data_IF_380064201579
#
_entry.id   IF_380064201579
#
_cell.length_a   1.000
_cell.length_b   1.000
_cell.length_c   1.000
_cell.angle_alpha   90.00
_cell.angle_beta   90.00
_cell.angle_gamma   90.00
#
_symmetry.space_group_name_H-M   'P 1'
#
loop_
_entity.id
_entity.type
_entity.pdbx_description
1 polymer ?
#
# COMPACT_ATOMS: atom_id res chain seq x y z
N UNK A 1 3.77 -7.96 -14.97
CA UNK A 1 3.74 -6.61 -14.05
C UNK A 1 5.23 -6.05 -14.31
N UNK A 2 6.01 -6.48 -13.81
CA UNK A 2 7.71 -6.33 -13.45
C UNK A 2 8.66 -6.83 -14.64
N UNK A 3 8.22 -7.70 -15.90
CA UNK A 3 8.49 -8.04 -16.60
C UNK A 3 8.49 -7.16 -17.84
N UNK A 4 7.23 -5.93 -17.83
CA UNK A 4 6.90 -4.91 -18.93
C UNK A 4 7.76 -3.63 -18.80
N UNK A 5 8.15 -3.20 -16.69
CA UNK A 5 8.61 -2.10 -16.71
C UNK A 5 10.21 -2.48 -15.75
N UNK A 6 10.79 -2.98 -16.53
CA UNK A 6 12.21 -3.46 -16.29
C UNK A 6 13.49 -1.78 -15.96
N UNK A 7 13.74 -2.31 -14.98
CA UNK A 7 14.83 -0.91 -14.53
C UNK A 7 13.71 0.61 -14.33
N UNK A 8 12.86 0.30 -14.02
CA UNK A 8 12.06 1.46 -13.62
C UNK A 8 11.73 1.83 -12.28
N UNK A 9 11.64 2.92 -11.84
CA UNK A 9 11.29 3.62 -10.38
C UNK A 9 10.55 4.23 -10.27
N UNK A 10 9.54 4.35 -9.19
CA UNK A 10 8.71 5.58 -8.58
C UNK A 10 8.84 6.17 -7.76
N UNK A 11 10.40 7.55 -7.21
CA UNK A 11 10.71 7.99 -6.57
C UNK A 11 9.71 9.44 -5.98
N UNK A 12 9.30 9.56 -6.85
CA UNK A 12 8.36 10.40 -6.16
C UNK A 12 7.12 9.91 -5.42
N UNK A 13 7.13 10.83 -3.82
CA UNK A 13 6.24 10.56 -2.99
C UNK A 13 4.55 10.53 -3.35
N UNK A 14 3.97 11.26 -3.83
CA UNK A 14 2.50 11.75 -4.56
C UNK A 14 2.39 10.33 -5.81
N UNK A 15 3.51 8.97 -6.60
CA UNK A 15 3.40 8.51 -7.06
C UNK A 15 4.07 7.41 -6.99
N UNK A 16 3.95 6.44 -6.03
CA UNK A 16 4.78 5.43 -5.90
C UNK A 16 4.79 4.46 -6.65
N UNK A 17 3.36 4.52 -6.91
CA UNK A 17 3.47 2.89 -7.63
C UNK A 17 3.93 2.78 -9.16
N UNK A 18 4.67 2.11 -9.55
CA UNK A 18 5.00 1.80 -10.47
C UNK A 18 3.51 0.48 -11.45
N UNK A 19 3.32 0.91 -12.60
CA UNK A 19 2.21 0.79 -13.32
C UNK A 19 2.51 0.97 -14.73
N UNK A 20 1.55 0.09 -15.26
CA UNK A 20 1.71 -0.31 -16.90
C UNK A 20 0.42 0.38 -17.78
N UNK A 21 0.72 1.09 -18.68
CA UNK A 21 -0.32 2.17 -19.11
C UNK A 21 0.18 1.14 -21.02
N UNK A 22 -1.27 0.05 -21.04
CA UNK A 22 -1.03 -0.38 -22.13
C UNK A 22 -1.19 0.62 -23.81
N UNK A 23 -2.21 1.76 -23.26
CA UNK A 23 -2.68 2.86 -24.49
C UNK A 23 -1.04 3.94 -24.53
N UNK A 24 -0.03 3.38 -23.74
CA UNK A 24 0.78 4.53 -23.81
C UNK A 24 1.33 4.42 -25.50
N UNK A 25 2.05 5.65 -26.02
CA UNK A 25 2.80 5.98 -27.06
C UNK A 25 3.81 5.03 -27.39
N UNK A 26 3.26 4.14 -28.37
CA UNK A 26 4.12 2.89 -29.42
C UNK A 26 3.52 1.50 -28.96
N UNK A 27 2.23 1.70 -28.39
CA UNK A 27 1.62 0.27 -27.27
C UNK A 27 1.88 -0.19 -26.26
N UNK A 28 2.18 0.89 -25.35
CA UNK A 28 1.98 0.97 -24.31
C UNK A 28 3.72 1.23 -23.35
N UNK A 29 3.33 1.75 -22.08
CA UNK A 29 4.43 2.40 -21.33
C UNK A 29 4.44 2.51 -19.54
N UNK A 30 5.69 2.16 -19.12
CA UNK A 30 5.87 2.95 -18.03
C UNK A 30 5.49 3.74 -16.98
N UNK A 31 4.19 3.54 -16.29
CA UNK A 31 4.19 5.12 -15.49
C UNK A 31 4.30 4.77 -13.61
N UNK A 32 4.11 6.45 -13.13
CA UNK A 32 4.13 6.25 -11.72
C UNK A 32 3.16 6.66 -11.67
N UNK A 33 2.13 6.03 -10.40
CA UNK A 33 0.84 6.19 -10.17
C UNK A 33 0.88 6.31 -9.30
N UNK A 34 0.07 7.37 -8.88
CA UNK A 34 -0.94 8.10 -7.36
C UNK A 34 -1.42 6.49 -6.70
N UNK A 35 -1.28 6.57 -5.33
CA UNK A 35 -2.67 5.80 -4.77
C UNK A 35 -3.84 5.66 -5.36
N UNK A 36 -4.86 4.66 -6.10
CA UNK A 36 -5.99 4.70 -6.01
C UNK A 36 -7.03 5.57 -5.03
N UNK A 37 -6.73 4.88 -3.49
CA UNK A 37 -6.73 5.18 -2.63
C UNK A 37 -7.09 6.78 -1.87
N UNK A 38 -5.75 7.96 -2.74
CA UNK A 38 -5.83 8.93 -1.75
C UNK A 38 -6.74 9.76 -3.03
N UNK A 39 -7.55 9.07 -3.60
CA UNK A 39 -8.57 10.04 -4.78
C UNK A 39 -9.87 9.40 -4.82
N UNK A 40 -10.90 9.07 -4.49
CA UNK A 40 -11.70 8.14 -4.54
C UNK A 40 -12.66 8.84 -4.67
N UNK A 41 -13.24 9.33 -5.84
CA UNK A 41 -13.91 10.41 -5.65
C UNK A 41 -13.88 11.51 -5.34
N UNK A 42 -12.89 12.20 -4.50
CA UNK A 42 -12.76 13.14 -3.72
C UNK A 42 -12.55 12.70 -2.56
N UNK A 43 -12.89 10.87 -2.02
CA UNK A 43 -12.75 10.84 -0.57
C UNK A 43 -11.18 10.43 -0.43
N UNK A 44 -9.96 10.78 0.58
CA UNK A 44 -9.28 10.29 0.23
C UNK A 44 -9.11 9.20 1.55
N UNK A 45 -8.73 8.59 1.36
CA UNK A 45 -8.71 6.89 2.92
C UNK A 45 -7.14 7.08 2.80
N UNK A 46 -6.95 6.95 4.55
CA UNK A 46 -5.59 6.31 5.15
C UNK A 46 -6.05 5.66 6.53
N UNK A 47 -4.88 4.80 6.75
CA UNK A 47 -5.04 3.69 7.89
C UNK A 47 -4.31 4.50 8.74
N UNK A 48 -4.55 4.61 10.31
CA UNK A 48 -3.97 5.19 11.48
C UNK A 48 -4.12 4.09 12.34
N UNK A 49 -4.27 2.94 12.31
CA UNK A 49 -4.29 1.76 13.34
C UNK A 49 -2.72 0.78 13.27
N UNK A 50 -1.91 0.57 14.37
CA UNK A 50 -0.53 0.44 13.71
C UNK A 50 -0.79 -1.35 13.83
N UNK A 51 -1.93 -2.18 14.10
CA UNK A 51 -2.11 -3.71 13.28
C UNK A 51 -2.28 -3.56 12.18
N UNK A 52 -2.91 -2.33 11.81
CA UNK A 52 -3.54 -2.54 10.08
C UNK A 52 -2.50 -0.99 9.14
N UNK A 53 -1.46 -0.85 9.37
CA UNK A 53 -1.07 0.58 9.13
C UNK A 53 -0.77 0.73 7.46
N UNK A 54 -1.16 -0.14 6.79
CA UNK A 54 -0.46 -0.19 4.94
C UNK A 54 -1.99 -0.18 4.68
N UNK A 55 -2.38 1.12 3.45
CA UNK A 55 -3.16 1.25 2.58
C UNK A 55 -3.19 0.31 1.52
N UNK A 56 -4.45 -0.76 1.58
CA UNK A 56 -4.17 -1.65 0.29
C UNK A 56 -5.23 -0.97 -0.92
N UNK A 57 -5.40 -1.62 -2.25
CA UNK A 57 -6.57 -1.27 -2.55
C UNK A 57 -7.07 -2.72 -3.73
N UNK A 58 -8.15 -3.22 -4.29
CA UNK A 58 -8.48 -3.63 -5.05
C UNK A 58 -9.84 -3.20 -6.06
N UNK A 59 -10.08 -4.31 -6.64
CA UNK A 59 -11.58 -4.09 -7.77
C UNK A 59 -12.30 -4.63 -7.79
N UNK A 60 -13.53 -4.16 -7.06
CA UNK A 60 -14.32 -6.04 -7.51
C UNK A 60 -15.15 -5.84 -9.24
N UNK A 61 -15.45 -6.69 -9.68
CA UNK A 61 -15.71 -7.15 -11.15
C UNK A 61 -16.34 -6.23 -11.67
N UNK A 62 -17.36 -5.22 -11.08
CA UNK A 62 -17.77 -4.28 -11.77
C UNK A 62 -17.12 -2.42 -11.62
N UNK A 63 -15.25 -3.18 -11.20
CA UNK A 63 -14.55 -2.06 -11.63
C UNK A 63 -14.89 -0.91 -10.43
N UNK A 64 -15.08 -0.93 -9.10
CA UNK A 64 -15.65 -0.12 -8.12
C UNK A 64 -14.36 -0.28 -7.39
N UNK A 65 -13.29 0.46 -6.81
CA UNK A 65 -12.85 0.50 -6.30
C UNK A 65 -12.71 0.31 -4.73
N UNK A 66 -12.16 -0.66 -4.05
CA UNK A 66 -12.38 -0.97 -2.75
C UNK A 66 -11.17 -0.66 -1.83
N UNK A 67 -10.85 0.03 -0.70
CA UNK A 67 -9.74 0.87 -0.14
C UNK A 67 -10.23 0.36 1.54
N UNK A 68 -9.25 -0.65 1.71
CA UNK A 68 -9.43 -1.13 2.91
C UNK A 68 -7.57 -1.56 3.83
N UNK A 69 -7.52 -1.24 5.27
CA UNK A 69 -6.06 -1.25 5.70
C UNK A 69 -5.56 -2.53 6.14
N UNK A 70 -4.51 -3.03 6.22
CA UNK A 70 -3.84 -4.23 5.87
C UNK A 70 -2.65 -4.01 7.19
N UNK A 71 -2.12 -5.42 7.71
CA UNK A 71 -1.02 -5.47 8.48
C UNK A 71 -0.02 -5.50 7.60
N UNK A 72 -0.29 -6.51 6.10
CA UNK A 72 0.91 -6.14 4.86
C UNK A 72 0.96 -5.08 4.35
N UNK A 73 2.48 -4.61 3.78
CA UNK A 73 2.02 -3.89 2.85
C UNK A 73 1.67 -4.32 1.21
N UNK A 74 0.71 -3.09 0.59
CA UNK A 74 0.20 -3.86 -0.59
C UNK A 74 0.89 -2.90 -1.45
N UNK A 75 1.93 -4.04 -2.77
CA UNK A 75 2.11 -3.14 -3.93
C UNK A 75 1.69 -3.88 -5.11
N UNK A 76 0.84 -3.64 -5.56
CA UNK A 76 -0.22 -3.89 -6.69
C UNK A 76 0.05 -3.02 -7.77
N UNK A 77 -0.18 -3.31 -9.27
CA UNK A 77 -0.25 -2.69 -10.50
C UNK A 77 -1.73 -2.37 -10.44
N UNK A 78 -2.36 -1.02 -11.03
CA UNK A 78 -3.60 -0.12 -11.09
C UNK A 78 -3.54 -1.50 -12.13
N UNK A 79 -3.16 -1.22 -13.43
CA UNK A 79 -3.68 -2.10 -14.61
C UNK A 79 -3.59 -3.75 -14.33
N UNK A 80 -3.26 -4.52 -13.25
CA UNK A 80 -3.10 -5.84 -12.70
C UNK A 80 -4.59 -5.48 -12.19
N UNK A 81 -4.89 -4.65 -11.72
CA UNK A 81 -6.23 -5.26 -10.41
C UNK A 81 -7.24 -4.87 -11.01
N UNK A 82 -7.11 -3.36 -11.99
CA UNK A 82 -8.28 -3.08 -12.66
C UNK A 82 -9.05 -3.66 -13.74
N UNK A 83 -7.84 -3.98 -14.45
CA UNK A 83 -7.91 -3.88 -16.23
C UNK A 83 -7.93 -5.67 -16.43
N UNK A 84 -7.00 -6.49 -15.80
CA UNK A 84 -6.75 -7.93 -16.08
C UNK A 84 -7.67 -8.79 -14.89
N UNK A 85 -7.51 -8.32 -13.77
CA UNK A 85 -7.92 -8.99 -12.20
C UNK A 85 -9.15 -8.25 -11.59
N UNK A 86 -9.80 -7.96 -12.06
CA UNK A 86 -10.63 -7.03 -11.19
C UNK A 86 -11.93 -8.49 -11.09
N UNK A 87 -12.18 -8.00 -9.48
CA UNK A 87 -13.20 -8.89 -8.65
C UNK A 87 -11.88 -10.48 -7.93
N UNK A 88 -10.72 -10.21 -8.16
CA UNK A 88 -9.48 -11.18 -7.26
C UNK A 88 -9.06 -10.44 -6.74
N UNK A 89 -8.64 -11.27 -5.79
CA UNK A 89 -7.79 -10.27 -4.67
C UNK A 89 -7.02 -11.51 -3.83
N UNK A 90 -5.72 -11.56 -3.26
CA UNK A 90 -4.79 -12.38 -2.10
C UNK A 90 -5.25 -12.11 -1.20
N UNK A 91 -5.88 -13.35 -0.63
CA UNK A 91 -6.14 -13.51 0.96
C UNK A 91 -4.94 -13.99 1.55
N UNK A 92 -4.28 -15.05 0.97
CA UNK A 92 -2.89 -15.82 2.13
C UNK A 92 -1.97 -14.72 1.90
N UNK A 93 -1.41 -14.87 3.12
CA UNK A 93 -0.33 -13.92 3.59
C UNK A 93 0.89 -14.15 2.73
N UNK A 94 1.22 -15.98 2.47
CA UNK A 94 2.18 -15.85 2.06
C UNK A 94 2.14 -15.90 0.80
N UNK A 95 1.05 -15.44 -0.09
CA UNK A 95 1.19 -14.75 -1.67
C UNK A 95 0.36 -13.54 -1.90
N UNK A 96 0.87 -12.54 -1.08
CA UNK A 96 0.18 -11.25 -1.06
C UNK A 96 0.45 -10.62 -2.60
N UNK A 97 1.12 -11.02 -4.04
CA UNK A 97 0.76 -10.37 -4.69
C UNK A 97 0.09 -11.10 -6.00
N UNK A 98 -1.02 -10.19 -6.14
CA UNK A 98 -1.43 -10.63 -7.27
C UNK A 98 -0.90 -9.90 -8.57
N UNK A 99 -0.74 -10.76 -9.53
CA UNK A 99 -0.09 -11.11 -10.89
C UNK A 99 -1.02 -11.65 -12.22
N UNK A 100 -0.90 -11.86 -13.02
CA UNK A 100 -1.66 -12.11 -14.54
C UNK A 100 -0.66 -13.02 -14.98
N UNK A 101 -1.43 -14.65 -15.79
CA UNK A 101 -0.66 -15.10 -16.41
C UNK A 101 -0.98 -15.11 -17.16
N UNK A 102 -0.08 -14.31 -18.46
CA UNK A 102 -0.55 -14.04 -19.68
C UNK A 102 -0.39 -15.12 -20.60
N UNK A 103 -0.43 -16.64 -20.74
CA UNK A 103 -0.04 -17.41 -21.58
C UNK A 103 -1.50 -18.17 -21.08
N UNK A 104 -1.86 -18.25 -19.78
CA UNK A 104 -3.44 -19.07 -19.70
C UNK A 104 -4.41 -18.04 -19.46
N UNK A 105 -4.36 -16.70 -19.38
CA UNK A 105 -4.98 -15.61 -19.13
C UNK A 105 -6.17 -15.47 -17.70
N UNK A 106 -4.88 -15.79 -16.78
CA UNK A 106 -5.50 -16.58 -14.78
C UNK A 106 -4.62 -15.22 -14.54
N UNK A 107 -5.59 -14.67 -13.41
CA UNK A 107 -5.35 -14.36 -12.27
C UNK A 107 -4.99 -14.82 -11.22
N UNK A 108 -3.42 -14.92 -10.38
CA UNK A 108 -2.99 -15.78 -9.89
C UNK A 108 -2.03 -14.81 -8.75
N UNK A 109 -2.27 -15.42 -7.55
CA UNK A 109 -1.52 -15.31 -6.85
C UNK A 109 -0.09 -15.89 -6.32
N UNK A 110 1.11 -14.78 -5.92
CA UNK A 110 2.28 -15.06 -5.94
C UNK A 110 2.84 -14.89 -4.52
N UNK A 111 3.79 -15.74 -4.00
CA UNK A 111 5.02 -15.25 -2.82
C UNK A 111 5.42 -14.47 -3.96
N UNK A 112 5.99 -13.41 -2.57
CA UNK A 112 6.59 -11.87 -2.87
C UNK A 112 7.66 -12.32 -3.29
N UNK A 113 8.65 -12.03 -4.75
CA UNK A 113 10.00 -12.62 -5.54
C UNK A 113 11.35 -12.61 -4.11
N UNK A 114 10.94 -11.45 -3.44
CA UNK A 114 12.16 -11.24 -2.52
C UNK A 114 12.54 -12.03 -1.50
N UNK A 115 10.98 -13.10 -1.48
CA UNK A 115 11.30 -14.17 -0.07
C UNK A 115 12.03 -15.43 -0.62
N UNK A 116 12.55 -15.69 -1.58
CA UNK A 116 13.15 -16.62 -2.18
C UNK A 116 13.91 -15.77 -3.04
N UNK A 117 14.83 -15.41 -2.92
CA UNK A 117 15.64 -14.85 -4.05
C UNK A 117 17.32 -15.71 -3.95
N UNK A 118 17.39 -16.91 -4.97
CA UNK A 118 18.71 -17.75 -4.84
C UNK A 118 18.73 -18.45 -3.07
N UNK A 119 17.33 -18.62 -2.94
CA UNK A 119 17.61 -19.33 -1.32
C UNK A 119 17.45 -18.26 -0.54
N UNK A 120 17.69 -16.64 -0.72
CA UNK A 120 17.96 -15.66 0.51
C UNK A 120 16.62 -15.20 0.60
N UNK A 121 16.33 -15.28 1.65
CA UNK A 121 14.88 -14.36 2.04
C UNK A 121 15.03 -12.83 2.45
N UNK A 122 14.53 -11.93 1.80
CA UNK A 122 14.80 -10.30 2.00
C UNK A 122 13.23 -10.06 2.52
N UNK A 123 14.01 -8.87 3.75
CA UNK A 123 13.06 -8.28 4.84
C UNK A 123 13.73 -6.91 4.66
N UNK A 124 12.55 -6.12 5.40
CA UNK A 124 12.43 -4.47 5.37
C UNK A 124 12.11 -4.44 7.42
N UNK A 125 13.29 -4.35 7.87
CA UNK A 125 13.50 -3.83 9.34
C UNK A 125 13.21 -2.87 9.86
N UNK A 126 13.48 -2.03 9.48
CA UNK A 126 13.58 -0.47 9.24
C UNK A 126 11.99 0.54 9.42
N UNK A 127 11.43 0.67 10.66
CA UNK A 127 10.53 1.20 10.96
C UNK A 127 10.49 2.70 9.70
N UNK A 128 11.33 3.32 9.64
CA UNK A 128 10.94 4.09 8.37
C UNK A 128 10.89 3.86 7.01
N UNK A 129 11.16 2.22 6.34
CA UNK A 129 11.52 1.74 5.41
C UNK A 129 10.88 0.32 5.64
N UNK A 130 9.49 0.19 6.12
CA UNK A 130 8.81 -1.09 6.28
C UNK A 130 8.11 -1.84 4.89
N UNK A 131 8.40 -1.15 3.74
CA UNK A 131 7.68 -1.60 2.56
C UNK A 131 8.51 -2.60 1.40
N UNK A 132 8.71 -3.64 1.42
CA UNK A 132 9.46 -4.90 0.52
C UNK A 132 9.07 -4.84 -0.63
N UNK A 133 9.53 -3.71 -1.35
CA UNK A 133 9.20 -3.96 -2.90
C UNK A 133 10.49 -4.22 -4.05
N UNK A 134 10.04 -5.30 -4.96
CA UNK A 134 10.93 -5.69 -5.77
C UNK A 134 10.88 -5.54 -7.66
N UNK A 135 12.02 -5.45 -8.43
CA UNK A 135 11.68 -4.83 -9.40
C UNK A 135 12.95 -5.81 -10.28
N UNK A 136 12.73 -6.20 -11.67
CA UNK A 136 13.29 -6.99 -12.61
C UNK A 136 14.16 -5.90 -13.22
N UNK A 137 15.60 -5.85 -13.20
CA UNK A 137 16.60 -5.52 -13.61
C UNK A 137 17.35 -6.25 -14.68
N UNK A 138 17.91 -5.25 -16.14
CA UNK A 138 18.19 -6.01 -16.95
C UNK A 138 20.16 -5.90 -16.29
N UNK A 139 21.12 -7.17 -16.21
CA UNK A 139 22.15 -6.90 -16.24
C UNK A 139 22.75 -8.34 -16.92
N UNK A 140 23.58 -7.83 -18.30
CA UNK A 140 24.21 -8.63 -18.99
C UNK A 140 23.44 -9.37 -20.01
N UNK A 141 21.85 -8.80 -20.43
CA UNK A 141 20.92 -9.51 -21.03
C UNK A 141 19.85 -10.42 -20.37
N UNK A 142 20.44 -11.08 -18.97
CA UNK A 142 19.18 -11.30 -18.04
C UNK A 142 18.94 -10.44 -17.01
N UNK A 143 17.76 -10.59 -16.57
CA UNK A 143 16.84 -10.39 -15.32
C UNK A 143 16.99 -11.06 -14.03
N UNK A 144 17.10 -9.45 -13.69
CA UNK A 144 18.00 -9.92 -12.49
C UNK A 144 16.67 -9.11 -11.34
N UNK A 145 16.27 -10.24 -10.45
CA UNK A 145 15.30 -9.82 -9.53
C UNK A 145 16.54 -8.44 -8.45
N UNK A 146 15.90 -7.69 -8.43
CA UNK A 146 16.30 -6.33 -7.31
C UNK A 146 15.06 -6.31 -5.99
N UNK A 147 15.78 -6.11 -4.70
CA UNK A 147 14.97 -6.29 -3.71
C UNK A 147 15.25 -4.95 -2.91
N UNK A 148 14.25 -4.12 -2.87
CA UNK A 148 14.98 -2.82 -2.18
C UNK A 148 13.38 -2.31 -0.98
N UNK A 149 13.86 -1.55 0.06
CA UNK A 149 13.19 -1.30 1.17
C UNK A 149 12.72 0.11 1.19
N UNK A 150 11.36 0.95 1.25
CA UNK A 150 10.74 1.66 0.49
C UNK A 150 10.20 2.29 2.23
N UNK A 151 9.54 3.51 2.01
CA UNK A 151 9.15 4.75 3.23
C UNK A 151 7.63 3.77 2.88
N UNK A 152 6.83 4.44 4.04
CA UNK A 152 4.99 4.78 3.72
C UNK A 152 4.68 5.21 2.71
N UNK A 153 3.84 5.06 1.93
CA UNK A 153 2.59 5.34 0.98
C UNK A 153 2.28 6.51 1.59
N UNK A 154 2.25 7.71 1.71
CA UNK A 154 1.43 8.36 1.97
C UNK A 154 1.67 9.92 0.93
N UNK A 155 -0.05 10.07 0.71
CA UNK A 155 0.28 11.07 0.15
C UNK A 155 0.80 12.21 -0.29
N UNK A 156 1.42 12.66 1.20
CA UNK A 156 2.15 14.32 1.59
C UNK A 156 3.53 13.90 2.01
N UNK A 157 4.49 12.58 2.01
CA UNK A 157 5.54 12.19 1.69
C UNK A 157 5.52 11.73 3.02
N UNK A 158 5.09 11.62 4.19
CA UNK A 158 5.66 10.55 5.71
C UNK A 158 4.44 10.91 6.57
N UNK A 159 4.31 10.49 7.32
CA UNK A 159 3.68 10.79 8.86
C UNK A 159 4.73 11.59 9.64
N UNK A 160 4.73 12.52 10.13
CA UNK A 160 5.30 12.77 11.08
C UNK A 160 6.14 11.66 11.91
N UNK A 161 7.35 11.67 11.94
CA UNK A 161 7.80 10.82 12.88
C UNK A 161 6.92 11.16 14.33
N UNK A 162 6.09 10.37 15.07
CA UNK A 162 5.68 10.77 16.18
C UNK A 162 7.17 10.08 16.98
N UNK A 163 7.36 11.30 17.67
CA UNK A 163 9.05 11.02 18.50
C UNK A 163 8.10 10.51 19.87
N UNK A 164 8.33 9.35 20.02
CA UNK A 164 7.70 8.34 21.42
C UNK A 164 8.08 9.06 22.73
N UNK A 165 8.64 10.41 22.63
CA UNK A 165 9.21 10.68 23.44
C UNK A 165 8.15 11.99 23.82
N UNK A 166 7.54 12.70 22.99
CA UNK A 166 5.87 13.43 22.82
C UNK A 166 4.85 13.04 23.93
N UNK A 167 4.62 11.92 24.00
CA UNK A 167 4.03 11.23 24.73
C UNK A 167 4.01 11.75 26.31
N UNK A 168 5.26 12.28 26.68
CA UNK A 168 5.07 12.35 28.40
C UNK A 168 4.58 13.13 28.82
N UNK A 169 3.42 14.20 28.15
CA UNK A 169 2.88 15.35 29.23
C UNK A 169 1.56 14.81 28.81
N UNK A 170 0.65 14.47 29.56
CA UNK A 170 -0.50 14.12 29.26
C UNK A 170 -1.27 15.90 30.52
N UNK A 171 -1.53 16.95 30.13
CA UNK A 171 -2.01 17.84 30.88
C UNK A 171 -2.77 17.50 32.07
N UNK A 172 -1.84 17.92 33.11
CA UNK A 172 -2.49 17.32 34.68
C UNK A 172 -4.14 17.67 34.46
N UNK A 173 -4.72 17.23 34.55
CA UNK A 173 -6.16 17.24 34.36
C UNK A 173 -6.97 17.46 35.73
N UNK A 174 -6.55 18.67 36.64
CA UNK A 174 -6.87 18.63 37.60
C UNK A 174 -8.46 18.40 37.82
N UNK A 175 -9.10 17.75 38.44
CA UNK A 175 -10.46 17.31 38.42
C UNK A 175 -10.86 17.75 39.65
N UNK A 176 -11.30 19.05 39.36
CA UNK A 176 -11.53 19.78 40.78
C UNK A 176 -12.56 20.72 39.87
N UNK A 177 -13.42 20.29 38.79
CA UNK A 177 -14.46 21.13 38.36
C UNK A 177 -15.65 20.16 38.19
N UNK A 178 -16.71 20.02 38.51
CA UNK A 178 -18.12 20.01 37.94
C UNK A 178 -19.02 18.35 38.48
N UNK A 179 -19.12 19.00 40.07
CA UNK A 179 -20.53 18.57 40.86
C UNK A 179 -21.70 19.74 40.65
N UNK A 180 -21.78 19.47 39.21
CA UNK A 180 -23.07 19.98 39.56
C UNK A 180 -24.21 19.67 39.84
N UNK A 181 -24.98 20.03 41.14
CA UNK A 181 -25.74 19.64 41.70
C UNK A 181 -27.16 19.66 40.89
N UNK A 182 -27.89 18.39 40.63
CA UNK A 182 -29.19 18.20 40.23
C UNK A 182 -30.39 18.45 41.58
N UNK A 183 -30.34 19.49 41.42
CA UNK A 183 -31.76 20.12 42.29
C UNK A 183 -33.48 18.99 41.81
N UNK A 184 -33.54 18.03 42.07
CA UNK A 184 -34.66 17.34 41.96
C UNK A 184 -36.06 18.57 42.31
N UNK A 185 -36.41 19.17 41.89
CA UNK A 185 -37.98 19.92 41.68
C UNK A 185 -39.05 18.90 41.22
N UNK A 186 -39.02 18.05 42.50
CA UNK A 186 -40.24 17.34 42.43
C UNK A 186 -41.53 18.34 42.85
N UNK A 187 -42.61 18.72 41.96
CA UNK A 187 -44.31 19.33 42.14
C UNK A 187 -45.05 18.89 41.60
N UNK A 188 -46.35 18.11 42.11
CA UNK A 188 -47.35 17.72 42.21
C UNK A 188 -47.91 18.34 41.11
#
# INVERSE_FOLDING_TARGET
MAELCHSQTCDKPGFPILDYDPQGDGGGDCVCRAHPCWDDEGQAHSCATPEHPYLSFHYEEDKTLTCSCSSIPHHASVHVSKDLCAGHKCHDQSYPVLDYDEDKEECLCRAHPCWNDDGKKHACDKEDFPILRYRLDKKDGKSVTVCECQAFMEKDGGRPLMHAEDYDEAPDFDGDDLIQEIDDDEDL
#
